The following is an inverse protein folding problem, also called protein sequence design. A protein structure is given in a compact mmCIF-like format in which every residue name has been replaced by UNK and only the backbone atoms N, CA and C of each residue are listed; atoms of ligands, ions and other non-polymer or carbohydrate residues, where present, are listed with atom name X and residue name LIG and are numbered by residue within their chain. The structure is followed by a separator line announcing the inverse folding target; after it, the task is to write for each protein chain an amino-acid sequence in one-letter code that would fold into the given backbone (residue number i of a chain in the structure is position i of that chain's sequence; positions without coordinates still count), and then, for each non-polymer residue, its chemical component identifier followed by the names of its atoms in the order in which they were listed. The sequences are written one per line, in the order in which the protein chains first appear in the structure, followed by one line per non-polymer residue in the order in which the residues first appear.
data_IF_336857023062
#
_entry.id   IF_336857023062
#
_cell.length_a   1.000
_cell.length_b   1.000
_cell.length_c   1.000
_cell.angle_alpha   90.00
_cell.angle_beta   90.00
_cell.angle_gamma   90.00
#
_symmetry.space_group_name_H-M   'P 1'
#
loop_
_entity.id
_entity.type
_entity.pdbx_description
1 polymer ?
#
# COMPACT_ATOMS: atom_id res chain seq x y z
N UNK A 1 10.54 19.98 -23.27
CA UNK A 1 11.39 19.68 -22.34
C UNK A 1 12.03 18.16 -23.10
N UNK A 2 13.61 17.53 -23.36
CA UNK A 2 14.02 16.64 -23.53
C UNK A 2 13.44 15.31 -22.96
N UNK A 3 13.60 15.43 -21.92
CA UNK A 3 12.48 14.37 -21.09
C UNK A 3 11.48 13.74 -21.36
N UNK A 4 10.62 14.77 -21.80
CA UNK A 4 8.87 14.30 -21.77
C UNK A 4 9.10 13.73 -23.20
N UNK A 5 9.84 14.26 -24.48
CA UNK A 5 9.85 13.92 -25.40
C UNK A 5 10.49 11.88 -25.70
N UNK A 6 11.47 12.01 -24.53
CA UNK A 6 11.99 10.54 -24.03
C UNK A 6 11.13 9.41 -23.66
N UNK A 7 10.65 9.83 -22.71
CA UNK A 7 9.41 9.36 -22.47
C UNK A 7 8.16 8.97 -23.02
N UNK A 8 7.97 10.40 -24.12
CA UNK A 8 6.73 9.59 -25.31
C UNK A 8 7.45 8.10 -26.34
N UNK A 9 8.67 8.53 -26.40
CA UNK A 9 9.13 7.85 -27.29
C UNK A 9 9.31 5.96 -26.33
N UNK A 10 9.65 5.96 -25.43
CA UNK A 10 9.54 5.10 -24.73
C UNK A 10 7.85 4.76 -24.54
N UNK A 11 7.15 5.05 -24.00
CA UNK A 11 6.06 4.73 -23.98
C UNK A 11 5.43 3.89 -25.51
N UNK A 12 5.96 4.42 -26.56
CA UNK A 12 5.97 3.47 -27.99
C UNK A 12 6.49 2.36 -27.59
N UNK A 13 7.77 2.04 -27.85
CA UNK A 13 8.35 0.98 -27.86
C UNK A 13 8.29 0.25 -26.57
N UNK A 14 7.95 0.81 -25.05
CA UNK A 14 8.43 -0.31 -24.38
C UNK A 14 7.04 -0.37 -23.60
N UNK A 15 5.94 -0.93 -24.31
CA UNK A 15 4.93 -1.82 -23.36
C UNK A 15 5.19 -2.95 -22.37
N UNK A 16 6.18 -3.59 -22.94
CA UNK A 16 7.24 -4.66 -22.35
C UNK A 16 8.12 -4.01 -20.81
N UNK A 17 8.42 -3.21 -20.97
CA UNK A 17 9.05 -2.25 -20.35
C UNK A 17 8.11 -1.61 -19.03
N UNK A 18 7.51 -1.09 -19.64
CA UNK A 18 5.97 -0.65 -18.37
C UNK A 18 5.89 -1.40 -17.55
N UNK A 19 5.70 -2.85 -18.15
CA UNK A 19 5.21 -3.79 -17.26
C UNK A 19 6.11 -4.50 -15.83
N UNK A 20 7.44 -4.54 -16.91
CA UNK A 20 9.02 -4.58 -15.93
C UNK A 20 9.07 -3.70 -14.91
N UNK A 21 9.11 -2.80 -15.36
CA UNK A 21 9.05 -1.17 -14.06
C UNK A 21 7.91 -1.14 -12.99
N UNK A 22 6.57 -1.47 -13.74
CA UNK A 22 5.83 -1.54 -12.78
C UNK A 22 5.89 -2.79 -11.93
N UNK A 23 6.25 -3.95 -12.45
CA UNK A 23 6.36 -5.07 -10.86
C UNK A 23 7.62 -4.61 -10.03
N UNK A 24 8.75 -4.25 -10.75
CA UNK A 24 9.76 -3.72 -9.43
C UNK A 24 9.10 -2.61 -8.84
N UNK A 25 8.85 -1.69 -9.25
CA UNK A 25 8.41 -0.81 -8.25
C UNK A 25 7.11 -1.07 -7.46
N UNK A 26 6.03 -1.96 -7.77
CA UNK A 26 5.09 -2.52 -7.10
C UNK A 26 5.74 -3.34 -6.07
N UNK A 27 6.48 -4.09 -6.21
CA UNK A 27 7.64 -4.96 -4.99
C UNK A 27 7.67 -4.14 -4.38
N UNK A 28 8.84 -3.36 -4.29
CA UNK A 28 9.35 -2.22 -3.84
C UNK A 28 8.33 -1.34 -2.88
N UNK A 29 6.95 -0.69 -3.29
CA UNK A 29 6.06 -0.54 -2.58
C UNK A 29 5.60 -1.42 -1.36
N UNK A 30 5.06 -2.35 -1.89
CA UNK A 30 4.43 -3.46 -1.24
C UNK A 30 5.46 -3.93 -0.18
N UNK A 31 6.89 -4.07 0.08
CA UNK A 31 7.89 -4.27 1.02
C UNK A 31 7.74 -3.34 2.17
N UNK A 32 7.64 -2.21 1.49
CA UNK A 32 7.44 -0.96 2.29
C UNK A 32 6.60 -0.72 2.91
N UNK A 33 5.50 -1.56 2.93
CA UNK A 33 4.19 -1.79 2.83
C UNK A 33 2.93 -0.34 3.14
N UNK A 34 3.59 -0.03 1.87
CA UNK A 34 2.13 0.66 0.86
C UNK A 34 1.11 0.32 0.37
N UNK A 35 -0.13 0.37 0.60
CA UNK A 35 -1.01 -0.12 0.24
C UNK A 35 -1.54 -0.35 -1.33
N UNK A 36 -1.92 -1.69 -1.46
CA UNK A 36 -2.08 -2.06 -3.33
C UNK A 36 -2.90 -1.00 -3.87
N UNK A 37 -3.95 -0.14 -3.42
CA UNK A 37 -4.78 0.78 -3.91
C UNK A 37 -3.51 2.06 -4.23
N UNK A 38 -2.52 2.15 -3.13
CA UNK A 38 -1.95 3.38 -3.45
C UNK A 38 -0.76 3.30 -4.31
N UNK A 39 -0.62 2.00 -4.34
CA UNK A 39 0.83 1.43 -5.38
C UNK A 39 0.16 1.37 -6.33
N UNK A 40 -1.05 1.15 -6.80
CA UNK A 40 -1.78 1.36 -8.57
C UNK A 40 -1.48 3.23 -8.51
N UNK A 41 -2.14 3.35 -7.55
CA UNK A 41 -2.19 5.21 -7.81
C UNK A 41 -0.94 5.78 -8.28
N UNK A 42 -0.37 5.40 -7.83
CA UNK A 42 1.41 5.87 -7.97
C UNK A 42 1.59 5.31 -9.09
N UNK A 43 1.90 4.16 -9.84
CA UNK A 43 1.84 3.57 -10.94
C UNK A 43 1.48 4.76 -11.86
N UNK A 44 0.13 4.71 -11.80
CA UNK A 44 -0.80 5.66 -12.96
C UNK A 44 -0.07 6.97 -12.90
N UNK A 45 0.43 7.31 -11.71
CA UNK A 45 0.82 8.69 -11.76
C UNK A 45 2.39 8.95 -12.49
N UNK A 46 3.48 7.78 -12.61
CA UNK A 46 4.46 7.81 -13.41
C UNK A 46 4.12 7.11 -14.70
N UNK A 47 2.85 7.23 -15.42
CA UNK A 47 2.76 7.12 -16.81
C UNK A 47 2.57 5.50 -17.01
N UNK A 48 2.54 4.83 -16.34
CA UNK A 48 1.76 3.33 -16.37
C UNK A 48 0.36 3.21 -16.74
N UNK A 49 -0.43 2.29 -17.36
CA UNK A 49 -1.69 2.82 -17.86
C UNK A 49 -2.16 1.81 -16.35
N UNK A 50 -3.42 1.95 -16.37
CA UNK A 50 -4.30 1.35 -15.31
C UNK A 50 -4.39 0.07 -15.26
N UNK A 51 -4.32 -0.85 -16.52
CA UNK A 51 -4.85 -1.70 -16.88
C UNK A 51 -3.81 -2.51 -16.02
N UNK A 52 -2.78 -2.23 -16.53
CA UNK A 52 -1.42 -2.94 -16.37
C UNK A 52 -0.79 -2.82 -14.39
N UNK A 53 -1.06 -1.14 -14.05
CA UNK A 53 -0.68 -1.15 -12.93
C UNK A 53 -1.66 -1.81 -12.16
N UNK A 54 -2.84 -1.91 -12.35
CA UNK A 54 -4.04 -3.37 -11.42
C UNK A 54 -3.06 -4.71 -11.73
N UNK A 55 -3.26 -5.10 -12.44
CA UNK A 55 -2.69 -6.26 -13.36
C UNK A 55 -1.35 -6.72 -12.80
N UNK A 56 -0.62 -5.79 -12.77
CA UNK A 56 0.77 -6.13 -11.46
C UNK A 56 0.62 -6.24 -10.30
N UNK A 57 0.12 -5.17 -9.51
CA UNK A 57 -0.18 -4.99 -8.12
C UNK A 57 -1.53 -6.59 -7.66
N UNK A 58 -2.16 -6.73 -8.99
CA UNK A 58 -3.16 -7.90 -8.28
C UNK A 58 -2.24 -9.16 -7.96
N UNK A 59 -1.53 -9.71 -9.14
CA UNK A 59 -0.63 -10.61 -9.01
C UNK A 59 0.62 -10.78 -8.35
N UNK A 60 0.70 -9.79 -7.41
CA UNK A 60 1.70 -9.74 -6.33
C UNK A 60 1.18 -10.23 -5.22
N UNK A 61 1.95 -11.13 -4.61
CA UNK A 61 1.80 -11.97 -3.69
C UNK A 61 1.88 -11.16 -2.12
N UNK A 62 0.77 -10.51 -2.00
CA UNK A 62 1.01 -9.05 -0.79
C UNK A 62 -0.54 -9.34 -0.04
N UNK A 63 -0.20 -9.60 1.80
CA UNK A 63 -1.18 -10.08 2.46
C UNK A 63 -1.33 -8.60 2.91
N UNK A 64 -2.75 -7.94 2.72
CA UNK A 64 -2.94 -6.15 3.16
C UNK A 64 -2.97 -6.88 4.98
N UNK A 65 -3.35 -7.72 5.47
CA UNK A 65 -3.47 -7.62 6.52
C UNK A 65 -1.92 -7.46 7.59
N UNK A 66 -1.24 -8.65 6.85
CA UNK A 66 0.31 -8.09 7.48
C UNK A 66 0.88 -6.80 7.68
N UNK A 67 0.65 -5.84 5.94
CA UNK A 67 1.15 -4.52 6.21
C UNK A 67 0.25 -3.74 7.02
N UNK A 68 -0.83 -4.34 6.89
CA UNK A 68 -1.54 -3.20 8.08
C UNK A 68 -1.04 -3.21 9.40
N UNK A 69 -0.36 -4.61 10.10
CA UNK A 69 -0.06 -5.11 10.80
C UNK A 69 0.92 -4.22 11.39
N UNK A 70 2.00 -4.38 10.36
CA UNK A 70 3.58 -4.01 10.48
C UNK A 70 3.29 -2.13 10.19
N UNK A 71 2.50 -1.91 9.96
CA UNK A 71 2.43 -0.28 9.59
C UNK A 71 2.05 0.14 11.49
N UNK A 72 1.40 -0.47 12.02
CA UNK A 72 0.86 -0.45 13.37
C UNK A 72 1.73 -0.51 14.08
N UNK A 73 2.56 -1.57 14.06
CA UNK A 73 3.35 -1.89 15.12
C UNK A 73 4.72 -0.73 15.11
N UNK A 74 5.35 -0.30 13.41
CA UNK A 74 6.39 0.47 13.43
C UNK A 74 5.62 2.15 14.08
N UNK A 75 4.12 2.58 13.54
CA UNK A 75 4.33 3.79 13.62
C UNK A 75 3.24 4.11 14.66
N UNK A 76 2.31 3.39 15.29
CA UNK A 76 0.91 3.49 15.20
C UNK A 76 0.70 2.64 17.08
N UNK A 77 2.07 2.58 17.06
CA UNK A 77 1.90 1.34 18.45
C UNK A 77 1.52 2.19 19.20
N UNK A 78 2.41 3.52 19.59
CA UNK A 78 1.95 4.04 20.90
C UNK A 78 0.53 5.02 20.75
N UNK A 79 0.47 5.00 19.50
CA UNK A 79 -0.92 6.14 19.30
C UNK A 79 -2.19 5.47 19.90
N UNK A 80 -1.86 4.23 19.87
CA UNK A 80 -3.22 3.42 20.26
C UNK A 80 -3.23 3.23 21.86
N UNK A 81 -2.18 3.48 21.99
CA UNK A 81 -2.37 3.38 23.74
C UNK A 81 -2.89 5.12 24.55
N UNK A 82 -2.94 5.61 23.63
CA UNK A 82 -4.03 7.39 23.51
C UNK A 82 -5.10 7.34 23.12
N UNK A 83 -5.80 7.85 24.36
CA UNK A 83 -6.90 7.74 24.07
C UNK A 83 -7.89 8.36 22.97
N UNK A 84 -8.73 7.75 22.47
CA UNK A 84 -9.41 7.37 20.75
C UNK A 84 -8.13 6.98 19.93
N UNK A 85 -7.09 6.65 20.19
CA UNK A 85 -5.88 6.20 19.47
C UNK A 85 -6.58 5.19 18.29
N UNK A 86 -7.28 4.09 18.46
CA UNK A 86 -7.54 3.53 17.55
C UNK A 86 -8.23 4.04 16.26
N UNK A 87 -9.13 4.88 16.19
CA UNK A 87 -10.18 6.25 15.66
C UNK A 87 -9.25 6.69 14.46
N UNK A 88 -7.99 6.84 15.35
CA UNK A 88 -6.85 8.16 14.88
C UNK A 88 -6.04 7.13 13.75
N UNK A 89 -5.67 5.76 14.23
CA UNK A 89 -5.02 4.53 13.46
C UNK A 89 -5.79 4.36 12.43
N UNK A 90 -7.48 4.02 12.79
CA UNK A 90 -7.84 3.93 11.34
C UNK A 90 -8.28 4.98 10.30
N UNK A 91 -8.39 6.18 10.89
CA UNK A 91 -8.48 7.17 9.91
C UNK A 91 -7.03 7.39 9.01
N UNK A 92 -5.97 7.08 9.54
CA UNK A 92 -4.58 7.19 9.15
C UNK A 92 -4.47 6.00 8.20
N UNK A 93 -4.58 4.47 8.85
CA UNK A 93 -4.81 3.94 7.35
C UNK A 93 -5.55 3.88 6.43
N UNK A 94 -6.87 4.29 6.52
CA UNK A 94 -7.60 4.37 5.34
C UNK A 94 -7.19 5.45 4.20
N UNK A 95 -6.49 6.47 4.91
CA UNK A 95 -5.82 7.78 4.21
C UNK A 95 -4.97 7.25 3.27
N UNK A 96 -4.33 5.96 3.92
CA UNK A 96 -2.75 5.52 2.94
C UNK A 96 -3.47 4.36 2.17
N UNK A 97 -4.68 4.29 1.84
CA UNK A 97 -5.58 3.34 1.14
C UNK A 97 -5.58 1.52 0.90
N UNK A 98 -6.00 1.71 2.53
CA UNK A 98 -6.12 0.42 3.11
C UNK A 98 -7.56 -0.15 2.83
N UNK A 99 -8.17 -1.09 2.56
CA UNK A 99 -9.36 -1.11 3.00
C UNK A 99 -10.06 -1.09 4.45
N UNK A 100 -11.74 -0.64 4.31
CA UNK A 100 -11.94 -0.33 5.50
C UNK A 100 -12.21 -1.72 6.25
N UNK A 101 -12.40 -2.86 5.77
CA UNK A 101 -12.85 -4.42 6.43
C UNK A 101 -11.28 -4.49 6.95
N UNK A 102 -10.48 -4.68 6.31
CA UNK A 102 -8.68 -4.99 6.37
C UNK A 102 -8.30 -4.19 7.77
N UNK A 103 -8.76 -3.01 7.33
CA UNK A 103 -8.49 -2.34 8.84
C UNK A 103 -8.82 -2.49 9.85
N UNK A 104 -10.26 -2.69 10.08
CA UNK A 104 -11.06 -2.94 10.81
C UNK A 104 -10.50 -4.63 11.67
N UNK A 105 -10.70 -5.39 11.08
CA UNK A 105 -10.19 -6.32 11.09
C UNK A 105 -8.74 -6.59 12.03
N UNK A 106 -7.84 -5.80 11.08
CA UNK A 106 -6.38 -5.77 12.05
C UNK A 106 -6.28 -5.31 13.21
N UNK A 107 -7.11 -3.98 13.79
CA UNK A 107 -6.88 -3.11 14.88
C UNK A 107 -8.26 -3.87 15.59
N UNK A 108 -9.07 -4.98 15.68
CA UNK A 108 -9.61 -5.99 16.28
C UNK A 108 -8.86 -6.88 16.70
N UNK A 109 -8.19 -7.62 16.07
CA UNK A 109 -6.95 -8.77 16.31
C UNK A 109 -5.72 -7.64 17.44
N UNK A 110 -5.63 -6.58 16.64
CA UNK A 110 -4.88 -6.41 17.53
C UNK A 110 -5.08 -5.87 18.86
N UNK A 111 -6.27 -5.06 19.24
CA UNK A 111 -7.00 -5.11 20.41
C UNK A 111 -7.11 -6.51 20.96
N UNK A 112 -7.67 -7.44 20.69
CA UNK A 112 -7.64 -8.36 21.40
C UNK A 112 -6.30 -9.16 21.74
N UNK A 113 -5.82 -9.21 21.46
CA UNK A 113 -4.13 -9.43 21.51
C UNK A 113 -3.57 -8.38 23.12
N UNK A 114 -3.95 -7.09 22.93
CA UNK A 114 -3.76 -6.48 23.69
C UNK A 114 -4.45 -6.47 24.88
N UNK A 115 -5.77 -6.89 25.08
CA UNK A 115 -6.32 -7.59 26.21
C UNK A 115 -5.81 -9.02 26.83
N UNK A 116 -5.53 -9.70 26.05
CA UNK A 116 -4.88 -11.15 26.30
C UNK A 116 -3.44 -10.44 27.19
N UNK A 117 -2.50 -9.96 26.51
CA UNK A 117 -1.30 -9.50 27.65
C UNK A 117 -1.16 -8.63 28.88
N UNK A 118 -2.86 -8.18 28.86
CA UNK A 118 -2.94 -7.37 30.44
C UNK A 118 -3.37 -8.49 31.41
N UNK A 119 -3.40 -9.48 30.48
CA UNK A 119 -4.16 -11.00 31.74
C UNK A 119 -2.78 -11.63 32.24
#
# INVERSE_FOLDING_TARGET
KASAAVIARFCEVGLIDDRRFAEGFAARCLESNVSARETVRKLIEKGVPADIAKEVVSESDTDEDAQIIAVIEKKYARKLETENGAQKVYAALIRKGFSFSAVKKALKKYSEELEYSEE
#
